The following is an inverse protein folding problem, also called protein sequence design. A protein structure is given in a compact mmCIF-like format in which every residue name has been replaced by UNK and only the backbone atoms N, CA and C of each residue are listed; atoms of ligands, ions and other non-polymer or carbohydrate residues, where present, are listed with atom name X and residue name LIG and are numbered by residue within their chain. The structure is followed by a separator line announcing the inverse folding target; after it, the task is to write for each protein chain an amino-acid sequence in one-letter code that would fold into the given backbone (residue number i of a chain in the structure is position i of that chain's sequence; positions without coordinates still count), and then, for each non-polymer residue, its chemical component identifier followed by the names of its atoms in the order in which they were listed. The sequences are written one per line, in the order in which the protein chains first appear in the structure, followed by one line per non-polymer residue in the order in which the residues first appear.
data_IF_515759152961
#
_entry.id   IF_515759152961
#
_cell.length_a   1.000
_cell.length_b   1.000
_cell.length_c   1.000
_cell.angle_alpha   90.00
_cell.angle_beta   90.00
_cell.angle_gamma   90.00
#
_symmetry.space_group_name_H-M   'P 1'
#
loop_
_entity.id
_entity.type
_entity.pdbx_description
1 polymer ?
#
# COMPACT_ATOMS: atom_id res chain seq x y z
N UNK A 1 5.95 22.13 16.48
CA UNK A 1 4.71 21.37 16.49
C UNK A 1 4.13 21.52 14.89
N UNK A 2 4.08 19.78 14.95
CA UNK A 2 2.76 19.39 13.98
C UNK A 2 1.55 19.67 13.98
N UNK A 3 0.59 20.12 13.17
CA UNK A 3 -0.71 20.78 12.85
C UNK A 3 -1.51 19.78 11.85
N UNK A 4 -2.63 18.97 13.08
CA UNK A 4 -3.36 18.36 12.45
C UNK A 4 -4.71 18.69 11.39
N UNK A 5 -5.21 18.60 10.44
CA UNK A 5 -6.66 19.45 9.69
C UNK A 5 -7.52 18.56 9.78
N UNK A 6 -8.68 19.14 10.52
CA UNK A 6 -9.91 18.10 11.15
C UNK A 6 -11.19 19.37 10.00
N UNK A 7 -12.18 18.23 9.84
CA UNK A 7 -13.00 19.22 8.94
C UNK A 7 -14.71 18.65 10.27
N UNK A 8 -15.53 19.24 10.10
CA UNK A 8 -16.84 18.67 10.72
C UNK A 8 -17.51 18.39 10.02
N UNK A 9 -18.24 16.81 10.14
CA UNK A 9 -19.06 15.58 9.35
C UNK A 9 -20.46 15.82 10.08
N UNK A 10 -21.40 15.50 9.41
CA UNK A 10 -22.83 14.74 9.69
C UNK A 10 -23.01 13.48 9.52
N UNK A 11 -23.00 12.72 10.53
CA UNK A 11 -23.16 11.17 10.82
C UNK A 11 -24.87 11.14 11.46
N UNK A 12 -25.64 10.90 10.36
CA UNK A 12 -27.06 10.12 10.95
C UNK A 12 -26.77 8.84 11.57
N UNK A 13 -27.25 8.64 12.33
CA UNK A 13 -27.56 7.40 12.70
C UNK A 13 -28.22 6.21 12.67
N UNK A 14 -28.25 5.66 12.05
CA UNK A 14 -28.67 3.80 11.58
C UNK A 14 -29.64 3.14 12.26
N UNK A 15 -28.96 3.19 13.49
CA UNK A 15 -29.56 1.78 14.35
C UNK A 15 -29.15 2.36 16.04
N UNK A 16 -29.66 1.79 16.87
CA UNK A 16 -29.87 2.11 18.24
C UNK A 16 -31.33 3.13 18.59
N UNK A 17 -30.90 3.38 20.10
CA UNK A 17 -32.24 4.43 20.19
C UNK A 17 -31.77 6.00 20.03
N UNK A 18 -31.40 6.51 19.05
CA UNK A 18 -30.53 7.10 18.81
C UNK A 18 -30.86 7.10 16.74
N UNK A 19 -31.39 6.25 16.47
CA UNK A 19 -31.73 6.06 15.38
C UNK A 19 -32.42 7.39 14.72
N UNK A 20 -32.31 8.09 13.08
CA UNK A 20 -32.70 8.60 12.67
C UNK A 20 -32.04 10.22 13.10
N UNK A 21 -31.22 10.49 14.35
CA UNK A 21 -30.26 11.93 14.49
C UNK A 21 -29.28 12.08 14.19
N UNK A 22 -29.22 13.29 13.50
CA UNK A 22 -28.22 13.85 12.85
C UNK A 22 -26.98 14.26 14.19
N UNK A 23 -25.81 13.81 14.34
CA UNK A 23 -24.84 13.44 14.91
C UNK A 23 -23.73 14.91 14.09
N UNK A 24 -23.03 15.40 14.80
CA UNK A 24 -21.90 16.34 14.49
C UNK A 24 -20.22 15.66 14.66
N UNK A 25 -19.56 15.24 14.32
CA UNK A 25 -18.03 14.91 14.94
C UNK A 25 -16.61 15.19 13.76
N UNK A 26 -15.34 15.73 14.47
CA UNK A 26 -14.34 15.92 13.80
C UNK A 26 -14.18 14.66 12.83
N UNK A 27 -13.83 14.93 11.76
CA UNK A 27 -13.11 13.89 10.81
C UNK A 27 -11.63 14.59 10.77
N UNK A 28 -10.44 13.82 10.70
CA UNK A 28 -9.31 14.82 10.41
C UNK A 28 -9.39 14.22 8.82
N UNK A 29 -8.58 15.29 7.98
CA UNK A 29 -8.36 15.18 7.14
C UNK A 29 -6.80 14.54 6.58
N UNK A 30 -6.50 13.94 5.58
CA UNK A 30 -5.21 13.66 5.17
C UNK A 30 -4.57 14.93 4.30
N UNK A 31 -3.68 15.00 4.44
CA UNK A 31 -2.74 16.15 3.49
C UNK A 31 -2.39 16.04 2.50
N UNK A 32 -2.21 14.14 2.32
CA UNK A 32 -1.56 13.59 1.28
C UNK A 32 -1.35 12.06 1.35
N UNK A 33 -0.77 11.70 0.07
CA UNK A 33 -0.24 10.29 0.75
C UNK A 33 1.25 10.19 0.39
N UNK A 34 2.18 9.65 1.36
CA UNK A 34 3.55 9.65 0.94
C UNK A 34 4.11 7.99 0.47
N UNK A 35 4.54 7.91 -0.42
CA UNK A 35 4.95 6.75 -1.28
C UNK A 35 6.04 6.45 -0.13
N UNK A 36 6.16 4.58 -0.38
CA UNK A 36 7.40 3.95 -0.10
C UNK A 36 8.67 4.74 -0.66
N UNK A 37 8.91 5.18 -1.80
CA UNK A 37 9.58 5.50 -2.58
C UNK A 37 10.51 7.25 -1.70
N UNK A 38 9.61 7.92 -1.59
CA UNK A 38 9.66 9.48 -0.98
C UNK A 38 10.45 8.93 0.31
N UNK A 39 9.47 7.99 1.27
CA UNK A 39 10.30 7.09 2.53
C UNK A 39 11.75 7.07 2.04
N UNK A 40 12.27 5.88 1.21
CA UNK A 40 13.09 5.44 0.98
C UNK A 40 14.11 6.75 0.86
N UNK A 41 14.06 7.40 0.14
CA UNK A 41 14.76 9.08 -0.63
C UNK A 41 14.97 9.73 0.95
N UNK A 42 14.00 9.51 1.60
CA UNK A 42 14.24 10.02 3.46
C UNK A 42 15.45 9.56 4.13
N UNK A 43 15.25 8.07 3.73
CA UNK A 43 15.99 7.07 4.82
C UNK A 43 17.63 7.23 3.98
N UNK A 44 17.67 6.86 2.79
CA UNK A 44 18.98 7.45 2.18
C UNK A 44 19.70 8.87 2.97
N UNK A 45 18.82 9.71 2.71
CA UNK A 45 19.80 11.07 2.91
C UNK A 45 20.55 11.14 4.67
N UNK A 46 19.35 9.85 5.34
CA UNK A 46 19.61 10.02 6.60
C UNK A 46 20.68 9.08 7.04
N UNK A 47 20.87 7.91 6.13
CA UNK A 47 21.55 6.66 6.14
C UNK A 47 22.83 6.75 4.99
N UNK A 48 23.40 5.44 4.95
CA UNK A 48 24.56 5.14 3.84
C UNK A 48 24.12 3.98 2.84
N UNK A 49 22.74 3.77 3.11
CA UNK A 49 21.52 2.67 2.26
C UNK A 49 21.37 3.84 0.78
N UNK A 50 21.52 3.32 -0.41
CA UNK A 50 20.77 3.49 -1.27
C UNK A 50 19.08 3.40 -1.03
N UNK A 51 18.68 4.30 -2.02
CA UNK A 51 16.81 3.80 -2.14
C UNK A 51 16.73 2.42 -2.94
N UNK A 52 17.69 1.90 -3.29
CA UNK A 52 17.08 0.53 -3.69
C UNK A 52 17.10 -0.76 -3.16
N UNK A 53 18.67 -0.36 -2.15
CA UNK A 53 18.43 -1.32 -0.63
C UNK A 53 17.48 -1.08 -0.02
N UNK A 54 17.07 0.49 0.49
CA UNK A 54 15.35 0.41 1.21
C UNK A 54 14.41 -0.63 0.67
N UNK A 55 14.09 -0.17 -0.98
CA UNK A 55 12.95 -1.21 -1.65
C UNK A 55 13.14 -3.06 -1.56
N UNK A 56 14.82 -2.88 -1.76
CA UNK A 56 15.01 -4.73 -1.59
C UNK A 56 14.47 -5.15 0.06
N UNK A 57 15.39 -4.20 0.96
CA UNK A 57 14.76 -4.58 2.61
C UNK A 57 12.72 -4.92 2.72
N UNK A 58 12.30 -3.29 2.42
CA UNK A 58 11.09 -3.49 2.52
C UNK A 58 10.37 -3.82 1.58
N UNK A 59 10.20 -5.30 0.83
CA UNK A 59 9.84 -6.28 -0.30
C UNK A 59 9.99 -7.10 0.70
N UNK A 60 11.55 -7.51 0.79
CA UNK A 60 11.27 -8.71 1.66
C UNK A 60 10.99 -8.64 3.08
N UNK A 61 10.46 -7.49 3.60
CA UNK A 61 10.30 -7.18 5.18
C UNK A 61 8.69 -7.92 5.09
N UNK A 62 7.83 -7.17 3.83
CA UNK A 62 6.34 -7.37 3.53
C UNK A 62 6.16 -8.83 3.47
N UNK A 63 7.19 -9.30 2.86
CA UNK A 63 7.11 -11.14 2.89
C UNK A 63 6.65 -12.02 3.56
N UNK A 64 7.89 -11.63 4.44
CA UNK A 64 8.12 -12.65 5.62
C UNK A 64 7.40 -12.30 6.66
N UNK A 65 7.04 -10.84 7.30
CA UNK A 65 5.83 -10.75 8.21
C UNK A 65 4.61 -10.98 7.08
N UNK A 66 4.01 -11.44 6.39
CA UNK A 66 2.98 -12.14 5.83
C UNK A 66 2.84 -13.98 5.42
N UNK A 67 4.23 -14.41 5.45
CA UNK A 67 4.45 -15.99 6.18
C UNK A 67 4.00 -15.67 7.29
N UNK A 68 4.73 -15.37 8.69
CA UNK A 68 4.63 -15.43 9.90
C UNK A 68 3.03 -15.10 10.54
N UNK A 69 2.00 -14.11 9.87
CA UNK A 69 0.92 -13.63 9.92
C UNK A 69 0.19 -14.96 9.45
N UNK A 70 0.36 -15.91 8.00
CA UNK A 70 -0.61 -16.94 7.74
C UNK A 70 -0.03 -18.32 8.90
N UNK A 71 0.97 -18.04 9.49
CA UNK A 71 1.38 -19.55 10.76
C UNK A 71 0.54 -18.95 11.98
N UNK A 72 0.22 -17.87 11.52
CA UNK A 72 -0.99 -16.52 13.61
C UNK A 72 -0.23 -16.62 14.40
N UNK A 73 1.22 -16.22 13.98
CA UNK A 73 2.01 -15.22 14.79
C UNK A 73 1.85 -13.79 15.05
N UNK A 74 2.01 -13.28 16.45
CA UNK A 74 2.23 -12.10 16.00
C UNK A 74 3.44 -11.28 16.01
N UNK A 75 3.50 -10.70 14.93
CA UNK A 75 4.67 -10.00 14.79
C UNK A 75 5.07 -8.23 14.80
N UNK A 76 6.30 -8.44 15.63
CA UNK A 76 6.57 -7.34 16.14
C UNK A 76 7.56 -6.54 15.10
N UNK A 77 7.42 -5.32 15.09
CA UNK A 77 7.92 -4.78 14.13
C UNK A 77 9.29 -3.19 14.96
N UNK A 78 9.27 -3.67 16.06
CA UNK A 78 10.59 -2.79 16.85
C UNK A 78 9.70 -1.47 17.24
N UNK A 79 9.95 -0.73 16.75
CA UNK A 79 9.69 1.07 16.80
C UNK A 79 8.26 1.06 16.33
N UNK A 80 7.65 0.47 15.42
CA UNK A 80 6.72 0.83 15.16
C UNK A 80 5.65 0.45 15.64
N UNK A 81 5.52 -0.74 16.32
CA UNK A 81 4.87 -1.66 17.22
C UNK A 81 4.33 -3.14 16.47
N UNK A 82 3.31 -3.33 16.94
CA UNK A 82 3.42 -5.15 16.56
C UNK A 82 2.08 -5.09 15.82
N UNK A 83 2.18 -6.53 14.27
CA UNK A 83 0.89 -6.55 13.75
C UNK A 83 -0.01 -8.21 13.75
N UNK A 84 -0.78 -8.07 13.98
CA UNK A 84 -1.06 -9.78 14.19
C UNK A 84 -2.59 -9.82 13.15
N UNK A 85 -2.89 -11.29 12.68
CA UNK A 85 -3.77 -11.45 12.67
C UNK A 85 -5.15 -11.45 13.44
N UNK A 86 -6.87 -11.06 12.49
CA UNK A 86 -7.43 -10.88 13.21
C UNK A 86 -8.65 -11.53 12.31
N UNK A 87 -9.52 -12.02 12.71
CA UNK A 87 -10.49 -12.39 11.64
C UNK A 87 -12.39 -12.14 12.64
N UNK A 88 -12.79 -12.25 12.10
CA UNK A 88 -14.75 -12.08 12.04
C UNK A 88 -15.18 -12.67 12.32
N UNK A 89 -15.80 -13.35 13.01
CA UNK A 89 -16.46 -14.57 13.06
C UNK A 89 -18.10 -14.00 13.57
N UNK A 90 -19.01 -15.28 13.34
CA UNK A 90 -20.17 -15.35 13.43
C UNK A 90 -20.59 -15.85 14.42
N UNK A 91 -21.24 -14.98 15.55
CA UNK A 91 -21.77 -15.78 17.02
C UNK A 91 -22.73 -16.98 16.58
N UNK A 92 -22.51 -17.83 17.12
CA UNK A 92 -23.33 -18.72 17.10
C UNK A 92 -24.04 -20.16 18.20
N UNK A 93 -25.53 -20.37 18.36
CA UNK A 93 -25.77 -20.60 20.07
C UNK A 93 -24.92 -21.97 20.50
N UNK A 94 -24.73 -22.83 20.11
CA UNK A 94 -24.17 -24.06 20.53
C UNK A 94 -22.21 -24.28 20.07
N UNK A 95 -22.24 -25.07 20.98
CA UNK A 95 -20.25 -25.01 20.89
C UNK A 95 -19.98 -25.72 19.52
N UNK A 96 -21.18 -26.79 19.15
CA UNK A 96 -20.74 -27.84 18.22
C UNK A 96 -20.69 -27.12 16.79
N UNK A 97 -21.54 -26.10 16.57
CA UNK A 97 -21.64 -24.42 15.07
C UNK A 97 -20.16 -24.15 15.23
N UNK A 98 -19.85 -23.86 16.30
CA UNK A 98 -18.62 -23.12 16.43
C UNK A 98 -17.49 -23.83 15.49
N UNK A 99 -17.26 -23.73 14.50
CA UNK A 99 -16.69 -23.84 13.44
C UNK A 99 -15.70 -23.20 12.75
N UNK A 100 -15.00 -23.58 11.43
CA UNK A 100 -13.89 -23.62 10.56
C UNK A 100 -15.33 -22.53 9.74
N UNK A 101 -16.25 -22.75 9.33
CA UNK A 101 -17.18 -21.95 8.61
C UNK A 101 -17.94 -21.00 9.27
N UNK A 102 -17.58 -20.74 10.42
CA UNK A 102 -18.21 -19.50 10.99
C UNK A 102 -17.72 -18.08 11.31
N UNK A 103 -16.31 -18.42 10.28
CA UNK A 103 -15.18 -17.46 10.25
C UNK A 103 -15.40 -16.89 9.01
N UNK A 104 -15.83 -15.55 8.95
CA UNK A 104 -16.34 -14.83 8.14
C UNK A 104 -15.49 -14.10 6.73
N UNK A 105 -14.02 -13.74 7.88
CA UNK A 105 -13.08 -12.85 7.15
C UNK A 105 -12.02 -12.73 7.70
N UNK A 106 -10.79 -12.82 7.44
CA UNK A 106 -9.27 -12.34 8.33
C UNK A 106 -8.87 -10.83 7.37
N UNK A 107 -8.64 -10.44 8.36
CA UNK A 107 -7.80 -9.00 8.37
C UNK A 107 -6.78 -9.01 9.26
N UNK A 108 -6.01 -7.80 9.24
CA UNK A 108 -4.55 -7.76 9.71
C UNK A 108 -5.16 -6.42 10.66
N UNK A 109 -4.62 -6.44 12.08
CA UNK A 109 -4.72 -5.31 12.81
C UNK A 109 -3.00 -4.95 13.34
N UNK A 110 -3.05 -3.77 13.32
CA UNK A 110 -1.64 -3.17 13.40
C UNK A 110 -1.99 -2.22 15.11
N UNK A 111 -1.25 -2.68 15.93
CA UNK A 111 -0.81 -1.62 17.22
C UNK A 111 0.40 -1.22 16.97
N UNK A 112 0.60 0.12 17.10
CA UNK A 112 1.43 1.54 17.10
C UNK A 112 1.76 1.31 18.36
N UNK A 113 3.10 1.62 18.24
CA UNK A 113 4.23 1.38 19.66
C UNK A 113 3.80 2.75 20.63
N UNK A 114 4.58 2.25 21.81
CA UNK A 114 4.64 3.77 22.42
C UNK A 114 5.43 4.63 21.97
N UNK A 115 6.26 4.61 21.48
CA UNK A 115 7.09 5.62 20.90
C UNK A 115 6.39 6.37 19.55
N UNK A 116 5.32 5.45 18.93
CA UNK A 116 4.60 6.09 17.64
C UNK A 116 3.77 6.99 18.12
N UNK A 117 2.80 6.58 19.01
CA UNK A 117 2.06 7.26 20.09
C UNK A 117 2.31 8.71 20.36
N UNK A 118 3.56 8.73 21.02
CA UNK A 118 4.34 10.20 21.85
C UNK A 118 4.65 11.02 20.84
N UNK A 119 4.56 10.26 19.38
CA UNK A 119 4.73 11.29 18.40
C UNK A 119 3.60 11.86 18.26
N UNK A 120 2.64 11.85 18.24
CA UNK A 120 1.50 12.24 17.88
C UNK A 120 0.59 12.46 18.62
N UNK A 121 1.28 12.63 20.23
CA UNK A 121 0.46 13.13 21.66
C UNK A 121 0.62 14.85 21.52
N UNK A 122 1.90 15.15 21.31
CA UNK A 122 2.22 16.72 20.99
C UNK A 122 1.64 17.33 19.70
N UNK A 123 0.41 17.08 19.50
CA UNK A 123 -0.26 17.50 17.32
C UNK A 123 -1.66 18.21 18.11
N UNK A 124 -1.52 20.01 17.32
CA UNK A 124 -2.23 20.31 17.29
C UNK A 124 -3.45 20.33 16.73
N UNK A 125 -4.67 20.85 16.54
CA UNK A 125 -5.63 20.00 16.02
C UNK A 125 -6.34 21.61 15.30
N UNK A 126 -6.41 21.62 13.81
CA UNK A 126 -7.33 23.00 13.33
C UNK A 126 -8.41 22.48 12.58
N UNK A 127 -9.20 23.31 12.66
CA UNK A 127 -10.31 23.46 11.97
C UNK A 127 -9.91 24.03 10.21
N UNK A 128 -10.30 23.23 9.39
CA UNK A 128 -10.30 23.68 8.34
C UNK A 128 -11.05 23.49 6.93
N UNK A 129 -12.18 24.12 6.93
CA UNK A 129 -13.42 23.72 5.92
C UNK A 129 -12.95 23.75 5.13
N UNK A 130 -13.29 22.65 4.23
CA UNK A 130 -13.17 22.72 2.39
C UNK A 130 -11.45 22.51 1.97
N UNK A 131 -11.03 21.75 3.03
CA UNK A 131 -9.45 21.57 2.59
C UNK A 131 -9.48 20.58 1.66
N UNK A 132 -9.12 20.55 0.29
CA UNK A 132 -9.19 19.59 -0.42
C UNK A 132 -7.67 19.48 -0.28
N UNK A 133 -6.95 18.05 -0.59
CA UNK A 133 -5.60 17.87 -0.48
C UNK A 133 -5.42 18.21 -1.92
N UNK A 134 -4.64 19.01 -2.43
CA UNK A 134 -3.79 19.78 -3.62
C UNK A 134 -2.18 19.08 -4.36
N UNK A 135 -1.99 18.40 -2.93
CA UNK A 135 -0.40 18.19 -2.88
C UNK A 135 -0.88 16.24 -3.90
N UNK A 136 -1.25 16.24 -4.76
CA UNK A 136 -1.09 15.23 -6.01
C UNK A 136 0.35 15.12 -5.88
N UNK A 137 1.26 14.18 -5.46
CA UNK A 137 2.50 14.12 -5.84
C UNK A 137 2.79 13.98 -7.73
N UNK A 138 3.37 15.04 -7.85
CA UNK A 138 3.86 15.01 -9.35
C UNK A 138 4.61 13.86 -9.73
N UNK A 139 4.89 12.93 -8.75
CA UNK A 139 6.26 11.95 -9.09
C UNK A 139 5.52 10.64 -9.07
N UNK A 140 4.18 10.69 -9.56
CA UNK A 140 3.23 9.59 -9.96
C UNK A 140 3.37 9.10 -11.14
N UNK A 141 3.69 10.20 -12.43
CA UNK A 141 3.75 9.60 -13.39
C UNK A 141 4.55 8.73 -14.00
N UNK A 142 4.68 7.65 -13.69
CA UNK A 142 4.97 6.54 -14.49
C UNK A 142 4.20 6.50 -15.96
N UNK A 143 4.45 6.96 -16.29
CA UNK A 143 3.99 7.01 -17.95
C UNK A 143 4.33 5.45 -18.15
N UNK A 144 3.60 4.70 -18.55
CA UNK A 144 3.00 3.17 -19.17
C UNK A 144 3.47 4.20 -20.41
N UNK A 145 4.70 3.87 -21.01
CA UNK A 145 5.27 4.10 -22.60
C UNK A 145 4.66 3.27 -23.25
N UNK A 146 3.77 4.13 -24.65
CA UNK A 146 2.79 2.90 -25.64
C UNK A 146 3.53 1.55 -25.89
N UNK A 147 2.90 0.45 -25.62
CA UNK A 147 3.41 -0.47 -26.03
C UNK A 147 3.25 -0.15 -27.42
N UNK A 148 4.41 -0.28 -28.48
CA UNK A 148 4.44 -0.37 -29.74
C UNK A 148 3.65 -1.53 -30.33
N UNK A 149 2.20 -1.12 -31.32
CA UNK A 149 1.74 -2.56 -32.17
C UNK A 149 2.91 -3.42 -32.60
N UNK A 150 3.07 -4.42 -32.47
CA UNK A 150 3.33 -5.67 -33.06
C UNK A 150 2.86 -5.61 -34.62
N UNK A 151 4.03 -4.84 -35.44
CA UNK A 151 3.42 -5.14 -37.12
C UNK A 151 4.30 -5.79 -37.56
N UNK A 152 3.17 -7.23 -37.86
CA UNK A 152 3.95 -8.06 -38.22
C UNK A 152 2.98 -8.03 -39.67
N UNK A 153 3.21 -7.10 -40.91
CA UNK A 153 3.09 -6.83 -42.15
C UNK A 153 3.94 -7.72 -42.98
N UNK A 154 3.46 -9.33 -43.75
CA UNK A 154 3.59 -9.74 -44.68
C UNK A 154 3.64 -8.88 -45.75
N UNK A 155 4.65 -9.06 -46.72
CA UNK A 155 4.63 -8.98 -47.94
C UNK A 155 5.77 -8.64 -48.87
N UNK A 156 6.02 -9.86 -49.72
CA UNK A 156 6.60 -9.84 -51.29
C UNK A 156 7.72 -9.77 -51.74
N UNK A 157 8.55 -10.68 -51.89
CA UNK A 157 8.94 -11.10 -53.05
C UNK A 157 9.80 -9.87 -53.71
N UNK A 158 10.75 -9.95 -54.15
CA UNK A 158 11.48 -9.86 -55.93
C UNK A 158 12.64 -10.73 -56.01
N UNK A 159 13.05 -11.12 -57.05
CA UNK A 159 13.81 -11.55 -57.64
C UNK A 159 15.15 -11.39 -58.05
N UNK A 160 16.13 -12.03 -58.06
CA UNK A 160 17.65 -11.01 -59.07
C UNK A 160 18.59 -11.94 -58.35
N UNK A 161 19.05 -13.12 -58.89
CA UNK A 161 20.36 -14.02 -59.95
C UNK A 161 21.49 -13.66 -59.16
N UNK A 162 22.45 -14.38 -59.26
CA UNK A 162 23.80 -13.98 -59.94
C UNK A 162 25.27 -14.42 -59.10
N UNK A 163 25.92 -15.32 -59.02
CA UNK A 163 26.85 -15.09 -58.52
C UNK A 163 28.16 -16.38 -58.18
N UNK A 164 28.21 -16.89 -58.79
CA UNK A 164 29.38 -18.11 -58.58
C UNK A 164 30.24 -17.50 -57.89
N UNK A 165 31.17 -18.52 -57.27
CA UNK A 165 32.55 -18.31 -56.74
C UNK A 165 32.99 -19.14 -55.34
N UNK A 166 33.20 -20.25 -55.73
CA UNK A 166 34.37 -21.45 -55.87
C UNK A 166 35.73 -21.03 -54.84
N UNK A 167 36.08 -21.89 -54.22
CA UNK A 167 37.60 -21.66 -53.17
C UNK A 167 37.12 -22.01 -52.11
N UNK A 168 37.82 -23.27 -51.42
CA UNK A 168 38.49 -24.26 -51.19
C UNK A 168 39.78 -24.32 -50.59
N UNK A 169 39.80 -25.47 -49.68
CA UNK A 169 41.21 -25.44 -48.47
C UNK A 169 41.10 -25.36 -47.22
N UNK A 170 40.71 -26.49 -46.02
CA UNK A 170 41.55 -27.34 -45.69
C UNK A 170 42.76 -26.92 -44.58
N UNK A 171 42.52 -27.01 -43.53
CA UNK A 171 43.60 -27.14 -42.35
C UNK A 171 42.83 -27.53 -40.96
#
# INVERSE_FOLDING_TARGET
MSTLYYDKVTKVMKVGTKKGVTLYGPKVKSVGTRSSKQLAKRIESATTMSVADVNIINENFGKYVGEYLSEGYIVDLGAMGNIRPKFDSKAVDTLEECDADSIRRISVQFKGSAELKEALDNIKFEYRPGYTDTSVDQDSAVTDGPTEPDDSGNGGDDTGDGGSGDGGFAG
#
